data_IF_412324350890
#
_entry.id   IF_412324350890
#
_cell.length_a   1.000
_cell.length_b   1.000
_cell.length_c   1.000
_cell.angle_alpha   90.00
_cell.angle_beta   90.00
_cell.angle_gamma   90.00
#
_symmetry.space_group_name_H-M   'P 1'
#
loop_
_entity.id
_entity.type
_entity.pdbx_description
1 polymer ?
#
# COMPACT_ATOMS: atom_id res chain seq x y z
N UNK A 1 2.29 23.50 -4.01
CA UNK A 1 1.52 22.17 -3.90
C UNK A 1 0.53 22.04 -3.71
N UNK A 2 -0.28 21.44 -5.30
CA UNK A 2 -1.66 21.46 -6.02
C UNK A 2 -1.88 20.43 -4.54
N UNK A 3 -3.31 20.80 -4.06
CA UNK A 3 -4.30 19.94 -2.85
C UNK A 3 -4.75 18.59 -3.83
N UNK A 4 -4.40 17.37 -2.61
CA UNK A 4 -4.46 16.24 -3.59
C UNK A 4 -5.75 15.95 -3.92
N UNK A 5 -6.68 15.27 -4.21
CA UNK A 5 -7.95 15.06 -4.39
C UNK A 5 -8.07 13.90 -3.74
N UNK A 6 -9.49 14.12 -3.17
CA UNK A 6 -9.77 13.75 -1.55
C UNK A 6 -10.07 12.00 -1.75
N UNK A 7 -10.43 11.75 -3.08
CA UNK A 7 -10.77 10.37 -3.53
C UNK A 7 -9.45 9.76 -3.33
N UNK A 8 -8.25 10.45 -3.87
CA UNK A 8 -7.10 9.73 -3.72
C UNK A 8 -6.51 9.69 -2.61
N UNK A 9 -6.62 10.44 -1.79
CA UNK A 9 -5.99 10.96 -0.52
C UNK A 9 -7.16 9.38 0.23
N UNK A 10 -8.27 9.35 0.27
CA UNK A 10 -9.42 8.68 0.37
C UNK A 10 -8.39 6.66 0.37
N UNK A 11 -7.83 7.00 -1.23
CA UNK A 11 -7.43 5.43 -1.09
C UNK A 11 -6.64 4.73 -0.98
N UNK A 12 -5.54 5.84 -0.66
CA UNK A 12 -4.13 5.24 0.29
C UNK A 12 -4.73 5.10 1.50
N UNK A 13 -5.49 5.95 2.57
CA UNK A 13 -5.87 5.72 3.73
C UNK A 13 -6.50 4.13 3.96
N UNK A 14 -7.15 3.92 2.60
CA UNK A 14 -7.94 2.57 2.51
C UNK A 14 -7.02 1.57 2.31
N UNK A 15 -5.74 1.87 1.38
CA UNK A 15 -5.05 0.74 2.00
C UNK A 15 -4.11 0.93 3.19
N UNK A 16 -3.55 1.78 3.99
CA UNK A 16 -2.88 1.69 4.72
C UNK A 16 -3.69 1.32 5.86
N UNK A 17 -5.08 1.25 6.19
CA UNK A 17 -6.32 0.44 7.17
C UNK A 17 -6.09 -0.54 7.25
N UNK A 18 -6.33 -0.77 5.65
CA UNK A 18 -7.20 -2.89 5.85
C UNK A 18 -5.70 -3.19 5.28
N UNK A 19 -4.49 -3.28 5.01
CA UNK A 19 -3.73 -4.11 5.10
C UNK A 19 -2.69 -3.65 6.16
N UNK A 20 -3.24 -2.57 7.25
CA UNK A 20 -2.55 -3.01 8.60
C UNK A 20 -3.72 -3.94 9.28
N UNK A 21 -4.62 -3.91 9.16
CA UNK A 21 -5.60 -5.13 9.60
C UNK A 21 -5.74 -6.15 9.21
N UNK A 22 -4.71 -6.65 8.59
CA UNK A 22 -4.48 -8.54 8.45
C UNK A 22 -3.30 -8.59 9.46
N UNK A 23 -3.01 -7.66 10.11
CA UNK A 23 -1.82 -8.16 11.03
C UNK A 23 -2.24 -8.27 12.52
N UNK A 24 -1.42 -8.92 13.46
CA UNK A 24 -2.22 -9.54 14.65
C UNK A 24 -1.26 -8.61 15.96
N UNK A 25 -0.28 -7.96 15.82
CA UNK A 25 1.18 -6.89 15.99
C UNK A 25 0.81 -5.96 15.49
N UNK A 26 -0.03 -4.89 17.11
CA UNK A 26 -0.06 -3.44 16.92
C UNK A 26 1.31 -2.65 16.37
N UNK A 27 2.91 -3.34 16.98
CA UNK A 27 3.82 -2.90 16.10
C UNK A 27 3.95 -2.89 14.51
N UNK A 28 3.67 -3.71 13.92
CA UNK A 28 3.68 -4.06 13.01
C UNK A 28 2.54 -3.53 11.89
N UNK A 29 1.35 -3.72 12.53
CA UNK A 29 -0.08 -2.78 11.87
C UNK A 29 0.41 -1.51 12.03
N UNK A 30 1.16 -0.91 12.68
CA UNK A 30 1.16 0.77 13.16
C UNK A 30 2.33 0.99 12.21
N UNK A 31 3.49 -0.04 11.80
CA UNK A 31 4.69 0.24 11.00
C UNK A 31 4.33 0.70 9.31
N UNK A 32 3.35 -0.56 9.11
CA UNK A 32 2.55 -0.59 7.73
C UNK A 32 1.89 0.48 7.61
N UNK A 33 0.61 1.16 8.23
CA UNK A 33 -0.10 2.37 8.12
C UNK A 33 0.65 3.18 8.32
N UNK A 34 1.18 3.57 8.97
CA UNK A 34 2.63 4.60 8.44
C UNK A 34 3.44 4.65 7.39
N UNK A 35 3.90 3.76 6.87
CA UNK A 35 4.83 3.65 5.77
C UNK A 35 3.68 3.69 4.41
N UNK A 36 2.83 2.85 4.79
CA UNK A 36 1.66 3.14 3.38
C UNK A 36 1.14 4.84 3.51
N UNK A 37 0.59 5.55 4.39
CA UNK A 37 0.25 6.76 4.72
C UNK A 37 1.44 7.60 3.88
N UNK A 38 3.17 7.44 3.97
CA UNK A 38 3.76 8.10 3.97
C UNK A 38 4.34 7.78 2.52
N UNK A 39 3.95 6.58 1.71
CA UNK A 39 4.46 6.31 0.03
C UNK A 39 4.14 7.28 -0.82
N UNK A 40 5.56 7.82 -1.39
CA UNK A 40 4.60 8.90 -2.72
C UNK A 40 4.82 8.44 -3.65
N UNK A 41 5.20 6.97 -3.55
CA UNK A 41 5.05 6.36 -5.55
C UNK A 41 3.26 5.72 -5.22
N UNK A 42 2.88 5.28 -4.46
CA UNK A 42 1.63 4.96 -3.96
C UNK A 42 0.58 6.26 -4.00
N UNK A 43 0.66 7.04 -3.55
CA UNK A 43 -0.01 8.65 -3.48
C UNK A 43 -0.33 9.16 -5.08
N UNK A 44 1.06 8.99 -5.96
CA UNK A 44 0.68 9.25 -7.42
C UNK A 44 -0.15 8.47 -8.01
N UNK A 45 -0.10 7.33 -7.49
CA UNK A 45 -0.61 6.12 -8.69
C UNK A 45 -2.41 6.12 -8.01
N UNK A 46 -2.65 6.13 -7.21
CA UNK A 46 -4.05 7.10 -6.46
C UNK A 46 -4.58 8.04 -6.94
N UNK A 47 -3.60 9.24 -7.29
CA UNK A 47 -4.10 10.81 -7.86
C UNK A 47 -4.18 10.40 -9.45
N UNK A 48 -3.14 9.49 -10.04
CA UNK A 48 -3.14 8.93 -11.63
C UNK A 48 -4.98 7.85 -11.43
N UNK A 49 -4.89 6.95 -11.03
CA UNK A 49 -6.07 6.19 -10.82
C UNK A 49 -7.24 7.28 -10.71
N UNK A 50 -7.38 7.85 -9.45
CA UNK A 50 -8.89 9.07 -9.21
C UNK A 50 -8.77 10.31 -10.93
N UNK A 51 -8.07 10.23 -11.49
CA UNK A 51 -7.70 11.51 -12.11
C UNK A 51 -8.42 10.37 -13.53
N UNK A 52 -8.30 9.44 -13.81
CA UNK A 52 -8.77 8.82 -14.98
C UNK A 52 -10.38 8.17 -14.69
N UNK A 53 -10.96 7.75 -13.69
CA UNK A 53 -12.04 7.68 -13.04
C UNK A 53 -12.85 9.33 -13.13
N UNK A 54 -12.32 10.00 -12.86
CA UNK A 54 -13.29 11.69 -13.00
C UNK A 54 -13.22 12.04 -14.84
N UNK A 55 -12.16 11.80 -15.31
CA UNK A 55 -12.10 11.66 -17.24
C UNK A 55 -12.93 10.64 -17.38
N UNK A 56 -13.49 9.71 -16.92
CA UNK A 56 -13.99 8.68 -17.75
C UNK A 56 -15.85 8.71 -17.04
N UNK A 57 -15.84 9.39 -15.73
CA UNK A 57 -17.21 10.35 -15.69
C UNK A 57 -17.53 11.27 -16.50
N UNK A 58 -16.57 12.19 -16.21
CA UNK A 58 -16.85 13.56 -17.39
C UNK A 58 -17.39 12.93 -18.69
N UNK A 59 -16.56 12.29 -19.34
CA UNK A 59 -17.06 12.05 -20.98
C UNK A 59 -18.30 11.36 -21.05
N UNK A 60 -18.34 10.37 -19.94
CA UNK A 60 -20.00 9.91 -20.55
C UNK A 60 -21.15 10.63 -19.52
N UNK A 61 -20.70 11.88 -18.93
CA UNK A 61 -21.58 12.47 -18.81
C UNK A 61 -22.18 13.66 -20.03
N UNK A 62 -21.09 13.74 -20.84
CA UNK A 62 -21.31 14.67 -22.09
C UNK A 62 -21.81 13.46 -23.29
N UNK A 63 -21.55 12.62 -23.21
CA UNK A 63 -21.72 12.13 -24.58
C UNK A 63 -22.61 10.68 -24.54
N UNK A 64 -22.75 10.11 -23.32
CA UNK A 64 -23.28 8.79 -23.23
C UNK A 64 -22.09 7.74 -22.67
N UNK A 65 -22.29 6.99 -21.60
CA UNK A 65 -21.86 5.22 -21.30
C UNK A 65 -21.21 4.95 -22.09
N UNK A 66 -21.76 4.84 -23.39
CA UNK A 66 -21.48 3.53 -24.28
C UNK A 66 -20.55 4.38 -25.52
N UNK A 67 -20.18 5.82 -25.02
CA UNK A 67 -19.72 7.15 -25.93
C UNK A 67 -18.28 6.41 -26.36
N UNK A 68 -17.69 6.75 -27.43
CA UNK A 68 -16.16 6.02 -27.81
C UNK A 68 -15.17 6.36 -26.51
N UNK A 69 -14.42 5.75 -26.63
CA UNK A 69 -13.32 6.10 -25.51
C UNK A 69 -13.98 6.05 -24.09
N UNK A 70 -14.95 5.89 -23.62
CA UNK A 70 -15.32 5.69 -22.70
C UNK A 70 -14.73 4.52 -21.85
N UNK A 71 -14.75 3.38 -22.34
CA UNK A 71 -14.14 2.42 -22.00
C UNK A 71 -12.99 2.21 -21.57
N UNK A 72 -12.21 2.60 -23.13
CA UNK A 72 -10.59 2.58 -22.85
C UNK A 72 -10.31 3.59 -21.57
N UNK A 73 -11.11 4.74 -21.35
CA UNK A 73 -10.75 5.26 -19.80
C UNK A 73 -10.42 4.69 -18.94
N UNK A 74 -11.88 4.11 -18.58
CA UNK A 74 -12.45 2.45 -17.71
C UNK A 74 -11.07 1.66 -17.48
N UNK A 75 -10.61 1.29 -18.80
CA UNK A 75 -9.56 0.23 -18.37
C UNK A 75 -8.13 0.94 -17.71
N UNK A 76 -7.93 1.93 -18.24
CA UNK A 76 -6.62 2.67 -17.78
C UNK A 76 -6.78 3.06 -15.96
N UNK A 77 -7.93 3.73 -15.78
CA UNK A 77 -8.72 3.18 -14.58
C UNK A 77 -8.27 1.95 -13.64
N UNK A 78 -8.73 0.76 -14.18
CA UNK A 78 -8.19 -0.06 -13.63
C UNK A 78 -6.97 -0.60 -13.37
N UNK A 79 -5.87 -0.56 -14.88
CA UNK A 79 -4.61 -0.45 -14.73
C UNK A 79 -3.72 0.17 -13.75
N UNK A 80 -4.16 1.40 -13.83
CA UNK A 80 -3.40 2.31 -12.66
C UNK A 80 -4.19 1.83 -11.09
N UNK A 81 -5.07 1.31 -10.29
CA UNK A 81 -5.67 1.03 -9.51
C UNK A 81 -5.18 -0.40 -8.90
N UNK A 82 -4.59 -1.20 -10.10
CA UNK A 82 -4.12 -2.56 -9.89
C UNK A 82 -2.86 -2.02 -9.76
N UNK A 83 -2.04 -1.46 -10.63
CA UNK A 83 -0.68 -1.03 -10.08
C UNK A 83 -0.42 -0.48 -8.63
N UNK A 84 -1.43 0.55 -8.10
CA UNK A 84 -1.11 1.02 -6.96
C UNK A 84 -1.52 -0.13 -5.78
N UNK A 85 -2.38 -0.84 -6.03
CA UNK A 85 -2.30 -1.83 -5.38
C UNK A 85 -1.14 -3.07 -5.29
N UNK A 86 -0.28 -3.39 -5.76
CA UNK A 86 0.59 -3.79 -6.14
C UNK A 86 1.80 -3.72 -5.20
N UNK A 87 1.84 -1.81 -5.48
CA UNK A 87 2.99 -0.81 -5.00
C UNK A 87 2.51 -1.10 -3.43
N UNK A 88 0.90 -0.52 -3.03
CA UNK A 88 0.86 -0.83 -1.70
C UNK A 88 1.55 -2.33 -0.60
N UNK A 89 1.07 -3.51 -1.55
CA UNK A 89 1.74 -5.13 -0.99
C UNK A 89 2.95 -4.96 -1.22
N UNK A 90 4.19 -4.20 -1.84
CA UNK A 90 5.23 -3.92 -1.80
C UNK A 90 6.08 -3.11 -0.75
N UNK A 91 4.63 -2.13 -0.65
CA UNK A 91 5.39 -1.55 1.05
C UNK A 91 5.19 -2.57 2.33
N UNK A 92 4.28 -2.91 2.23
CA UNK A 92 4.03 -4.34 3.44
C UNK A 92 4.92 -5.17 3.29
N UNK A 93 5.74 -5.67 2.04
CA UNK A 93 6.82 -6.40 2.00
C UNK A 93 8.66 -5.48 2.64
N UNK A 94 8.07 -4.41 2.63
CA UNK A 94 9.43 -3.83 3.08
C UNK A 94 9.18 -3.15 4.42
N UNK A 95 8.12 -2.81 4.67
CA UNK A 95 7.83 -2.67 6.33
C UNK A 95 8.07 -3.97 7.02
N UNK A 96 7.63 -5.15 6.55
CA UNK A 96 7.67 -6.77 7.02
C UNK A 96 9.74 -6.77 7.17
N UNK A 97 9.95 -6.56 6.25
CA UNK A 97 11.63 -6.76 6.28
C UNK A 97 12.54 -5.58 7.44
N UNK A 98 11.69 -4.36 7.75
CA UNK A 98 12.85 -3.55 8.51
C UNK A 98 12.44 -4.27 9.84
N UNK A 99 10.97 -4.51 9.94
CA UNK A 99 10.52 -4.63 11.29
C UNK A 99 11.01 -6.06 11.57
N UNK A 100 11.67 -7.00 10.90
CA UNK A 100 13.17 -8.42 10.86
C UNK A 100 14.17 -7.93 11.58
N UNK A 101 14.71 -6.96 10.78
CA UNK A 101 16.15 -6.40 10.48
C UNK A 101 16.37 -5.56 12.04
N UNK A 102 15.21 -4.26 11.77
CA UNK A 102 15.57 -2.89 12.95
C UNK A 102 14.81 -3.43 13.57
N UNK A 103 13.91 -4.44 14.24
CA UNK A 103 13.32 -4.35 15.35
C UNK A 103 13.58 -4.52 16.75
N UNK A 104 15.17 -4.42 17.07
CA UNK A 104 15.28 -4.90 18.05
C UNK A 104 16.05 -3.88 18.22
N UNK A 105 16.26 -2.81 17.77
CA UNK A 105 16.65 -1.21 17.29
C UNK A 105 16.07 -0.58 18.46
N UNK A 106 14.34 -0.93 18.03
CA UNK A 106 13.13 -0.50 19.04
C UNK A 106 12.80 -0.93 20.14
N UNK A 107 13.22 -1.60 20.58
CA UNK A 107 13.55 -2.17 22.02
C UNK A 107 14.90 -1.37 22.86
N UNK A 108 15.86 -1.61 22.42
CA UNK A 108 16.86 -0.75 22.96
C UNK A 108 16.85 0.89 22.88
N UNK A 109 15.95 1.27 22.24
CA UNK A 109 15.52 2.46 22.31
C UNK A 109 13.96 2.61 23.14
N UNK A 110 13.87 1.54 23.68
CA UNK A 110 12.48 1.76 24.41
C UNK A 110 11.39 2.08 24.12
N UNK A 111 11.14 2.25 22.93
CA UNK A 111 10.11 2.46 21.85
C UNK A 111 8.96 1.12 22.37
N UNK A 112 9.33 -0.18 22.38
CA UNK A 112 8.48 -1.46 22.13
C UNK A 112 9.46 -2.53 23.07
N UNK A 113 8.06 -3.27 23.92
CA UNK A 113 8.52 -4.32 24.69
C UNK A 113 9.64 -5.73 23.41
N UNK A 114 10.00 -6.22 24.46
CA UNK A 114 11.17 -7.42 23.55
C UNK A 114 10.22 -8.73 22.91
N UNK A 115 8.96 -8.55 24.00
CA UNK A 115 7.70 -10.00 23.21
C UNK A 115 7.43 -9.25 22.58
N UNK A 116 6.52 -8.17 21.94
CA UNK A 116 5.68 -7.78 20.96
C UNK A 116 6.61 -7.41 19.85
N UNK A 117 8.10 -6.89 19.52
CA UNK A 117 8.78 -6.93 19.09
C UNK A 117 8.97 -8.45 17.96
N UNK A 118 9.07 -9.23 19.08
CA UNK A 118 9.47 -10.84 19.20
C UNK A 118 8.44 -11.63 18.21
N UNK A 119 6.66 -11.02 18.43
CA UNK A 119 5.93 -11.83 18.00
C UNK A 119 5.87 -11.01 16.60
N UNK A 120 5.68 -9.74 16.06
CA UNK A 120 6.21 -8.98 14.93
C UNK A 120 6.95 -9.44 14.00
N UNK A 121 8.35 -9.57 14.38
CA UNK A 121 9.27 -10.22 13.42
C UNK A 121 8.82 -11.60 13.33
N UNK A 122 8.12 -12.95 13.90
CA UNK A 122 7.50 -13.73 13.33
C UNK A 122 6.91 -13.77 12.12
N UNK A 123 5.74 -12.52 12.93
CA UNK A 123 4.22 -12.26 12.20
C UNK A 123 5.18 -11.99 10.61
N UNK A 124 5.73 -11.36 10.53
CA UNK A 124 6.65 -10.25 9.33
C UNK A 124 7.33 -11.42 8.53
N UNK A 125 7.87 -12.29 9.05
CA UNK A 125 8.33 -14.08 8.50
C UNK A 125 7.26 -14.26 7.36
N UNK A 126 6.27 -14.37 8.48
CA UNK A 126 5.18 -15.79 8.05
C UNK A 126 4.73 -14.57 6.72
N UNK A 127 3.81 -13.97 6.73
CA UNK A 127 3.83 -13.07 6.01
C UNK A 127 4.22 -12.77 4.65
N UNK A 128 5.87 -12.69 5.08
CA UNK A 128 6.68 -12.57 3.52
C UNK A 128 6.96 -13.95 3.02
N UNK A 129 6.34 -15.32 4.05
CA UNK A 129 6.58 -16.53 2.89
C UNK A 129 5.55 -17.22 1.87
N UNK A 130 4.42 -16.39 2.37
CA UNK A 130 3.48 -16.46 2.07
C UNK A 130 3.42 -15.27 0.68
N UNK A 131 4.23 -14.20 0.56
CA UNK A 131 3.83 -13.28 -0.60
C UNK A 131 5.59 -12.84 -1.06
N UNK A 132 5.84 -14.11 -1.47
CA UNK A 132 7.25 -14.17 -2.42
C UNK A 132 7.14 -13.39 -3.54
N UNK A 133 6.18 -13.19 -3.93
CA UNK A 133 6.47 -12.34 -5.56
C UNK A 133 6.58 -10.43 -5.03
N UNK A 134 5.45 -10.32 -4.18
CA UNK A 134 5.79 -9.21 -3.69
C UNK A 134 7.34 -8.93 -2.93
N UNK A 135 7.55 -9.92 -2.42
CA UNK A 135 8.92 -9.59 -1.79
C UNK A 135 10.20 -9.46 -2.66
N UNK A 136 10.04 -10.41 -3.58
CA UNK A 136 11.15 -10.53 -4.74
C UNK A 136 11.35 -8.94 -5.37
N UNK A 137 10.40 -8.63 -5.41
CA UNK A 137 9.88 -6.66 -6.95
C UNK A 137 10.59 -6.37 -5.89
N UNK A 138 10.54 -6.12 -4.34
CA UNK A 138 11.18 -4.89 -3.20
C UNK A 138 12.73 -5.30 -3.01
N UNK A 139 12.84 -6.86 -3.25
CA UNK A 139 14.49 -7.06 -3.23
C UNK A 139 14.72 -7.91 -1.65
N UNK A 140 14.09 -8.52 -1.02
CA UNK A 140 13.74 -8.61 0.68
C UNK A 140 13.30 -10.25 0.42
N UNK A 141 13.73 -10.94 -0.12
CA UNK A 141 13.65 -12.42 -0.14
C UNK A 141 14.66 -13.36 0.50
N UNK A 142 15.48 -12.38 0.44
CA UNK A 142 17.07 -13.00 1.63
C UNK A 142 16.68 -12.89 3.36
N UNK A 143 15.66 -12.34 3.55
CA UNK A 143 15.25 -12.27 4.66
C UNK A 143 14.25 -12.99 5.54
N UNK A 144 13.81 -14.24 4.34
CA UNK A 144 13.11 -15.09 4.92
C UNK A 144 13.39 -16.38 4.84
#
# INVERSE_FOLDING_TARGET
MSRRSVSSAKKQDDFATRFAEDFETDALADRIADDLGADDQLARLCDAAASASAAGELRASYHGEDADHVEDVKEAWGILSHVARQRALEVVAEACARTIDEGDEWVEAGHRDADSVREAKFEARTWLQYHTNEAARVGVLEVL
#
